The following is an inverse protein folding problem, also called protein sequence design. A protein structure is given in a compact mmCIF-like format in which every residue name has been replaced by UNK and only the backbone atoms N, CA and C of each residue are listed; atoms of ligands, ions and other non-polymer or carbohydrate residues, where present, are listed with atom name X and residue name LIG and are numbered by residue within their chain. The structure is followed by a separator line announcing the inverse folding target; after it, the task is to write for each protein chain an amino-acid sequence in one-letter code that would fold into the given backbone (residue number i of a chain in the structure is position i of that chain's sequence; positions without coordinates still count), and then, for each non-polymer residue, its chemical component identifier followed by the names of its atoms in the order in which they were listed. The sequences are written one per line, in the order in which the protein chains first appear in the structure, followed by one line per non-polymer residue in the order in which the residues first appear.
data_IF_493694653791
#
_entry.id   IF_493694653791
#
_cell.length_a   1.000
_cell.length_b   1.000
_cell.length_c   1.000
_cell.angle_alpha   90.00
_cell.angle_beta   90.00
_cell.angle_gamma   90.00
#
_symmetry.space_group_name_H-M   'P 1'
#
loop_
_entity.id
_entity.type
_entity.pdbx_description
1 polymer ?
#
# COMPACT_ATOMS: atom_id res chain seq x y z
N UNK A 1 10.27 10.13 15.32
CA UNK A 1 9.72 10.81 13.84
C UNK A 1 9.80 9.74 13.23
N UNK A 2 8.86 9.30 12.69
CA UNK A 2 8.36 8.20 11.77
C UNK A 2 8.73 8.49 10.02
N UNK A 3 8.89 7.07 9.42
CA UNK A 3 8.94 7.14 8.15
C UNK A 3 7.32 8.24 7.19
N UNK A 4 6.61 8.10 7.28
CA UNK A 4 5.21 8.66 7.27
C UNK A 4 4.77 10.05 7.36
N UNK A 5 5.71 10.47 9.04
CA UNK A 5 5.53 11.48 9.37
C UNK A 5 6.41 12.77 8.58
N UNK A 6 7.55 12.00 8.01
CA UNK A 6 8.61 12.43 7.00
C UNK A 6 8.28 12.98 5.65
N UNK A 7 7.44 12.09 4.94
CA UNK A 7 6.54 12.58 3.71
C UNK A 7 5.20 13.30 3.91
N UNK A 8 5.04 13.36 5.16
CA UNK A 8 3.80 14.03 5.30
C UNK A 8 4.36 16.05 5.42
N UNK A 9 5.67 15.97 6.06
CA UNK A 9 6.20 17.27 6.18
C UNK A 9 6.35 17.67 5.18
N UNK A 10 7.52 16.66 4.00
CA UNK A 10 7.65 17.11 2.47
C UNK A 10 6.54 17.77 1.95
N UNK A 11 5.57 16.76 1.97
CA UNK A 11 4.29 17.01 0.97
C UNK A 11 3.74 18.35 1.54
N UNK A 12 3.61 18.97 2.67
CA UNK A 12 3.46 19.95 2.94
C UNK A 12 4.13 21.02 2.74
N UNK A 13 5.20 21.03 2.26
CA UNK A 13 6.54 22.23 1.66
C UNK A 13 6.45 21.69 -0.05
N UNK A 14 6.20 20.75 -0.61
CA UNK A 14 5.94 20.50 -2.62
C UNK A 14 5.05 19.94 -2.77
N UNK A 15 3.61 20.52 -2.03
CA UNK A 15 2.15 19.80 -2.44
C UNK A 15 1.79 19.39 -3.71
N UNK A 16 2.43 20.17 -4.92
CA UNK A 16 2.04 19.90 -6.32
C UNK A 16 3.42 19.63 -6.75
N UNK A 17 4.30 19.04 -6.52
CA UNK A 17 5.80 18.65 -7.09
C UNK A 17 5.42 16.88 -7.28
N UNK A 18 6.28 15.88 -8.20
CA UNK A 18 5.54 14.81 -8.31
C UNK A 18 6.63 13.69 -7.46
N UNK A 19 5.78 13.48 -6.87
CA UNK A 19 6.04 12.64 -6.17
C UNK A 19 6.23 11.02 -6.30
N UNK A 20 5.39 10.39 -7.69
CA UNK A 20 6.02 9.13 -7.85
C UNK A 20 5.08 9.17 -9.11
N UNK A 21 6.04 8.86 -10.67
CA UNK A 21 5.96 8.25 -11.76
C UNK A 21 5.90 6.63 -11.54
N UNK A 22 4.88 6.10 -12.71
CA UNK A 22 4.76 5.01 -13.05
C UNK A 22 4.80 4.68 -14.02
N UNK A 23 5.69 3.96 -14.95
CA UNK A 23 5.76 3.28 -16.12
C UNK A 23 5.50 2.20 -16.81
N UNK A 24 4.25 1.79 -17.46
CA UNK A 24 4.37 0.12 -17.28
C UNK A 24 4.66 -0.42 -18.36
N UNK A 25 5.61 0.50 -19.08
CA UNK A 25 6.31 0.49 -20.15
C UNK A 25 5.95 -0.58 -21.89
N UNK A 26 4.48 -0.57 -21.56
CA UNK A 26 3.31 -0.51 -22.56
C UNK A 26 2.90 -0.25 -23.77
N UNK A 27 3.70 1.30 -23.96
CA UNK A 27 3.55 2.54 -24.76
C UNK A 27 2.11 3.49 -24.37
N UNK A 28 1.84 2.97 -23.28
CA UNK A 28 0.97 4.02 -22.37
C UNK A 28 2.02 5.62 -21.76
N UNK A 29 1.23 6.48 -21.71
CA UNK A 29 1.87 6.98 -21.34
C UNK A 29 2.16 6.75 -19.35
N UNK A 30 3.01 7.71 -18.82
CA UNK A 30 3.31 6.99 -17.25
C UNK A 30 2.08 8.11 -17.04
N UNK A 31 2.01 7.18 -15.40
CA UNK A 31 1.01 7.49 -14.58
C UNK A 31 2.34 8.69 -13.57
N UNK A 32 1.50 9.63 -13.14
CA UNK A 32 2.23 10.54 -12.01
C UNK A 32 1.01 10.84 -10.60
N UNK A 33 1.34 10.91 -9.84
CA UNK A 33 1.17 11.37 -8.19
C UNK A 33 2.26 12.38 -7.67
N UNK A 34 1.39 13.44 -7.42
CA UNK A 34 2.28 14.49 -6.49
C UNK A 34 2.13 14.37 -5.46
N UNK A 35 3.16 15.03 -4.15
CA UNK A 35 2.83 14.83 -3.39
C UNK A 35 1.46 15.10 -2.61
N UNK A 36 0.60 16.10 -3.39
CA UNK A 36 -0.59 16.57 -2.65
C UNK A 36 -1.46 14.83 -2.86
N UNK A 37 -1.81 14.62 -3.82
CA UNK A 37 -2.63 13.21 -4.54
C UNK A 37 -1.77 12.02 -3.34
N UNK A 38 -0.83 11.66 -3.40
CA UNK A 38 -0.05 10.89 -2.98
C UNK A 38 -0.35 10.85 -1.28
N UNK A 39 -0.36 12.18 -0.53
CA UNK A 39 -0.86 12.09 0.75
C UNK A 39 -2.41 11.59 1.38
N UNK A 40 -2.88 12.28 0.23
CA UNK A 40 -4.20 11.85 0.04
C UNK A 40 -4.51 10.84 0.32
N UNK A 41 -4.63 10.20 -0.81
CA UNK A 41 -4.97 8.56 -1.19
C UNK A 41 -4.34 7.49 -0.36
N UNK A 42 -3.39 8.30 1.00
CA UNK A 42 -3.33 7.25 1.95
C UNK A 42 -3.84 7.36 3.06
N UNK A 43 -4.24 8.56 3.45
CA UNK A 43 -4.82 9.09 4.70
C UNK A 43 -6.23 8.77 4.29
N UNK A 44 -6.85 8.45 2.92
CA UNK A 44 -7.85 7.53 2.67
C UNK A 44 -7.85 6.57 3.28
N UNK A 45 -6.99 5.57 3.13
CA UNK A 45 -6.86 4.14 3.07
C UNK A 45 -6.84 3.95 4.14
N UNK A 46 -5.99 5.46 5.37
CA UNK A 46 -5.46 4.56 6.59
C UNK A 46 -7.21 4.96 7.52
N UNK A 47 -7.89 5.73 6.93
CA UNK A 47 -9.49 5.70 7.53
C UNK A 47 -10.41 4.82 7.14
N UNK A 48 -10.29 4.34 6.52
CA UNK A 48 -10.59 3.03 5.74
C UNK A 48 -10.48 2.02 6.58
N UNK A 49 -9.01 1.92 6.33
CA UNK A 49 -8.51 0.82 7.46
C UNK A 49 -9.15 1.03 9.10
N UNK A 50 -9.04 1.98 9.45
CA UNK A 50 -8.96 2.28 10.90
C UNK A 50 -10.77 1.83 11.40
N UNK A 51 -11.46 2.11 10.68
CA UNK A 51 -13.07 1.72 10.67
C UNK A 51 -13.25 0.59 10.08
N UNK A 52 -12.53 -0.67 9.74
CA UNK A 52 -12.64 -2.01 9.22
C UNK A 52 -12.17 -2.98 10.04
N UNK A 53 -10.66 -2.32 10.36
CA UNK A 53 -9.71 -3.73 11.18
C UNK A 53 -9.58 -3.02 12.27
N UNK A 54 -9.88 -4.31 13.03
CA UNK A 54 -9.46 -4.53 14.85
C UNK A 54 -7.84 -4.33 14.74
N UNK A 55 -6.84 -2.82 15.27
CA UNK A 55 -5.94 -2.95 15.49
C UNK A 55 -4.99 -3.47 16.40
N UNK A 56 -6.24 -4.31 17.66
CA UNK A 56 -6.14 -4.99 18.87
C UNK A 56 -5.14 -6.57 18.51
N UNK A 57 -3.94 -6.37 19.03
CA UNK A 57 -3.44 -7.03 18.73
C UNK A 57 -2.63 -7.91 17.16
N UNK A 58 -2.92 -6.72 16.31
CA UNK A 58 -2.35 -6.95 14.69
C UNK A 58 -0.84 -6.05 14.85
N UNK A 59 -0.10 -6.41 14.40
CA UNK A 59 1.65 -6.07 13.84
C UNK A 59 1.63 -5.87 12.43
N UNK A 60 0.57 -6.46 11.46
CA UNK A 60 0.76 -6.58 10.29
C UNK A 60 -0.33 -6.31 9.50
N UNK A 61 -0.61 -5.34 8.24
CA UNK A 61 -0.75 -5.96 7.40
C UNK A 61 -0.46 -6.13 5.88
N UNK A 62 -1.10 -7.51 5.62
CA UNK A 62 -0.64 -7.75 4.03
C UNK A 62 -0.74 -6.99 3.13
N UNK A 63 0.06 -6.69 1.74
CA UNK A 63 -0.05 -6.04 0.33
C UNK A 63 0.32 -6.70 -0.68
N UNK A 64 -0.93 -7.22 -0.63
CA UNK A 64 -0.99 -8.23 -2.36
C UNK A 64 -1.46 -7.43 -3.37
N UNK A 65 0.06 -6.88 -4.37
CA UNK A 65 -0.37 -6.13 -5.27
C UNK A 65 0.92 -6.55 -6.48
N UNK A 66 1.01 -6.04 -7.50
CA UNK A 66 2.36 -6.06 -8.18
C UNK A 66 2.51 -4.63 -8.31
N UNK A 67 3.59 -4.09 -8.86
CA UNK A 67 4.02 -2.59 -8.60
C UNK A 67 3.06 -1.59 -9.42
N UNK A 68 2.80 -0.46 -9.11
CA UNK A 68 1.61 0.38 -9.37
C UNK A 68 1.96 2.06 -8.64
N UNK A 69 0.74 2.67 -9.76
CA UNK A 69 1.31 4.27 -8.86
C UNK A 69 1.03 4.15 -8.03
N UNK A 70 0.06 3.81 -7.21
CA UNK A 70 -0.54 3.66 -5.94
C UNK A 70 -0.05 3.06 -4.90
N UNK A 71 0.96 2.49 -5.26
CA UNK A 71 1.56 1.24 -4.15
C UNK A 71 1.96 2.23 -2.57
N UNK A 72 3.16 3.09 -3.13
CA UNK A 72 3.39 4.47 -2.79
C UNK A 72 1.96 4.91 -1.60
N UNK A 73 1.23 5.03 -2.29
CA UNK A 73 0.29 5.70 -1.16
C UNK A 73 -0.39 4.40 -0.33
N UNK A 74 -0.11 2.99 -0.56
CA UNK A 74 -1.13 2.11 0.10
C UNK A 74 0.03 1.53 1.43
N UNK A 75 1.41 1.99 1.14
CA UNK A 75 2.44 1.40 1.63
C UNK A 75 2.12 2.71 3.30
N UNK A 76 2.28 4.01 2.66
CA UNK A 76 2.10 4.72 3.45
C UNK A 76 0.40 5.23 4.56
N UNK A 77 -0.24 4.58 3.94
CA UNK A 77 -1.52 4.83 4.62
C UNK A 77 -1.39 2.98 5.28
N UNK A 78 -0.46 2.39 5.47
CA UNK A 78 -0.79 0.99 5.94
C UNK A 78 0.24 2.10 7.54
N UNK A 79 1.03 2.16 7.02
CA UNK A 79 2.16 3.27 7.97
C UNK A 79 1.81 3.96 8.73
N UNK A 80 0.80 4.70 8.40
CA UNK A 80 0.15 6.10 9.44
C UNK A 80 -0.67 4.96 10.62
N UNK A 81 -0.72 3.94 10.57
CA UNK A 81 -1.82 3.10 11.70
C UNK A 81 -0.18 2.22 12.61
N UNK A 82 -0.78 1.78 13.77
CA UNK A 82 -0.01 1.23 14.54
C UNK A 82 0.47 0.06 13.85
N UNK A 83 0.91 -0.23 12.84
CA UNK A 83 0.73 -1.48 11.95
C UNK A 83 1.94 -1.59 10.75
N UNK A 84 2.56 -2.69 10.53
CA UNK A 84 3.74 -2.43 9.24
C UNK A 84 3.02 -3.25 8.11
N UNK A 85 3.28 -2.74 6.96
CA UNK A 85 2.99 -3.48 5.66
C UNK A 85 3.66 -4.53 5.47
N UNK A 86 2.86 -6.10 5.40
CA UNK A 86 3.73 -6.94 4.73
C UNK A 86 3.82 -7.07 3.21
N UNK A 87 4.75 -7.27 2.28
CA UNK A 87 4.48 -7.32 1.12
C UNK A 87 4.46 -8.61 0.17
N UNK A 88 3.41 -9.27 0.29
CA UNK A 88 2.90 -10.35 -0.73
C UNK A 88 3.62 -9.93 -2.63
N UNK A 89 3.94 -11.06 -2.99
CA UNK A 89 4.46 -11.23 -4.70
C UNK A 89 3.06 -12.15 -4.94
N UNK A 90 2.30 -11.33 -5.83
CA UNK A 90 1.45 -12.19 -6.92
C UNK A 90 1.96 -13.07 -7.69
N UNK A 91 3.10 -13.04 -7.76
CA UNK A 91 3.66 -13.98 -8.42
C UNK A 91 4.58 -14.94 -8.42
N UNK A 92 4.75 -15.04 -6.94
CA UNK A 92 5.17 -15.69 -6.20
C UNK A 92 4.16 -17.49 -6.09
N UNK A 93 4.96 -18.21 -5.45
CA UNK A 93 4.19 -19.48 -5.99
C UNK A 93 3.07 -19.72 -4.82
N UNK A 94 1.90 -20.00 -4.97
CA UNK A 94 0.49 -20.23 -3.81
C UNK A 94 1.22 -20.76 -2.85
N UNK A 95 1.97 -21.69 -2.43
CA UNK A 95 2.39 -22.30 -1.35
C UNK A 95 3.31 -21.82 -0.82
N UNK A 96 3.96 -20.53 -1.06
CA UNK A 96 5.28 -19.60 -0.27
C UNK A 96 4.37 -18.42 0.19
N UNK A 97 3.59 -18.24 -0.48
CA UNK A 97 2.69 -16.48 -0.20
C UNK A 97 1.73 -17.09 0.55
N UNK A 98 0.76 -18.37 0.99
CA UNK A 98 0.50 -19.22 2.04
C UNK A 98 1.15 -19.58 2.83
N UNK A 99 2.32 -20.34 3.11
CA UNK A 99 3.53 -20.07 3.78
C UNK A 99 3.85 -18.95 4.44
N UNK A 100 3.70 -17.71 4.06
CA UNK A 100 4.27 -16.43 5.02
C UNK A 100 2.97 -15.98 5.49
N UNK A 101 1.83 -15.77 4.78
CA UNK A 101 1.09 -15.41 5.61
C UNK A 101 0.14 -15.77 6.82
N UNK A 102 0.63 -17.11 6.77
CA UNK A 102 0.93 -18.29 8.03
C UNK A 102 1.48 -17.41 9.08
N UNK A 103 2.96 -17.77 8.69
CA UNK A 103 4.20 -17.09 9.28
C UNK A 103 4.23 -15.84 9.88
N UNK A 104 3.64 -14.69 9.28
CA UNK A 104 3.30 -13.46 9.63
C UNK A 104 1.92 -13.38 10.48
N UNK A 105 0.91 -14.58 10.56
CA UNK A 105 0.00 -14.32 11.32
C UNK A 105 -0.95 -13.35 10.85
N UNK A 106 -1.27 -13.41 9.56
CA UNK A 106 -1.68 -12.03 8.91
C UNK A 106 -3.40 -12.16 9.14
N UNK A 107 -4.22 -11.42 9.95
CA UNK A 107 -5.26 -11.10 10.01
C UNK A 107 -6.10 -10.35 9.02
N UNK A 108 -4.86 -9.16 8.24
CA UNK A 108 -5.86 -8.30 7.41
C UNK A 108 -5.02 -8.88 5.91
N UNK A 109 -5.60 -8.25 4.76
CA UNK A 109 -4.46 -8.43 3.62
C UNK A 109 -5.26 -7.31 2.63
N UNK A 110 -4.81 -6.37 2.06
CA UNK A 110 -5.03 -5.80 1.19
C UNK A 110 -4.52 -5.77 -0.43
N UNK A 111 -5.62 -6.28 -0.86
CA UNK A 111 -5.70 -6.56 -2.16
C UNK A 111 -5.98 -6.08 -3.36
N UNK A 112 -5.06 -5.72 -4.53
CA UNK A 112 -5.27 -4.99 -5.48
C UNK A 112 -6.00 -5.53 -6.36
N UNK A 113 -7.54 -4.74 -7.00
CA UNK A 113 -8.50 -5.21 -7.58
C UNK A 113 -8.31 -5.63 -8.60
N UNK A 114 -6.80 -5.51 -9.59
CA UNK A 114 -6.32 -6.09 -10.52
C UNK A 114 -6.70 -7.38 -10.39
N UNK A 115 -6.23 -8.16 -8.96
CA UNK A 115 -5.66 -9.50 -8.49
C UNK A 115 -6.95 -10.37 -7.89
N UNK A 116 -8.08 -9.70 -8.15
CA UNK A 116 -9.57 -10.44 -7.65
C UNK A 116 -9.98 -11.25 -8.65
N UNK A 117 -10.03 -11.04 -10.21
CA UNK A 117 -10.28 -11.70 -11.26
C UNK A 117 -9.75 -12.89 -11.31
N UNK A 118 -8.83 -14.10 -10.17
CA UNK A 118 -8.93 -15.22 -10.35
C UNK A 118 -9.74 -15.64 -9.91
N UNK A 119 -10.95 -16.76 -10.87
CA UNK A 119 -11.88 -17.27 -9.95
C UNK A 119 -11.29 -18.48 -9.04
N UNK A 120 -11.63 -18.58 -8.08
CA UNK A 120 -11.77 -19.91 -7.12
C UNK A 120 -12.43 -20.87 -7.62
#
# INVERSE_FOLDING_TARGET
MTLQELVHEAASIYSNKIAVCFDECNNQPPVYYTYKTLVNAASELSDFLLLHCDFQGIREIGLYCHPGVNVPSWILGILQLPAAYAPIDPDSPPALSTYFMKKCNLKYILVDKQQINVTF
#
